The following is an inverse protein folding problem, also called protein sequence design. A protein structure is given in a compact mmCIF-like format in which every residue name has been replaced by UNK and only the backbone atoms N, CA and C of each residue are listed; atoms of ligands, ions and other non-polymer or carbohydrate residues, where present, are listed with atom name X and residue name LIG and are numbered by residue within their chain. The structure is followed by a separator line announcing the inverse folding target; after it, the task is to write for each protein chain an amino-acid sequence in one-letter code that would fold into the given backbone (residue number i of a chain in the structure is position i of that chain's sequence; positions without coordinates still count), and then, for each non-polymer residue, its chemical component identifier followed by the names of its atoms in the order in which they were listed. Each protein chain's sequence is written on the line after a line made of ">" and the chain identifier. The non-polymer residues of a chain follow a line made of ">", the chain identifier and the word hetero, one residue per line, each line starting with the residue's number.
data_IF_676052952600
#
_entry.id   IF_676052952600
#
_cell.length_a   1.000
_cell.length_b   1.000
_cell.length_c   1.000
_cell.angle_alpha   90.00
_cell.angle_beta   90.00
_cell.angle_gamma   90.00
#
_symmetry.space_group_name_H-M   'P 1'
#
loop_
_entity.id
_entity.type
_entity.pdbx_description
1 polymer ?
#
# COMPACT_ATOMS: atom_id res chain seq x y z
N UNK A 1 -20.21 14.37 -12.30
CA UNK A 1 -19.36 13.27 -12.17
C UNK A 1 -18.41 13.94 -11.15
N UNK A 2 -18.23 12.99 -9.78
CA UNK A 2 -17.16 13.16 -8.61
C UNK A 2 -15.98 13.95 -9.14
N UNK A 3 -15.26 15.25 -8.34
CA UNK A 3 -13.79 15.75 -8.50
C UNK A 3 -12.93 14.78 -7.89
N UNK A 4 -12.04 14.70 -9.08
CA UNK A 4 -11.18 13.50 -8.97
C UNK A 4 -10.14 14.14 -8.40
N UNK A 5 -10.04 13.57 -6.80
CA UNK A 5 -8.78 13.69 -5.87
C UNK A 5 -8.01 14.12 -6.28
N UNK A 6 -7.05 15.04 -6.04
CA UNK A 6 -5.88 15.10 -6.44
C UNK A 6 -4.70 14.07 -5.88
N UNK A 7 -4.51 13.29 -6.77
CA UNK A 7 -3.40 12.47 -6.33
C UNK A 7 -1.78 12.74 -6.15
N UNK A 8 -1.60 12.98 -4.89
CA UNK A 8 0.27 13.73 -4.74
C UNK A 8 0.56 12.06 -4.60
N UNK A 9 1.23 12.53 -5.52
CA UNK A 9 2.73 11.53 -6.06
C UNK A 9 3.42 11.81 -4.65
N UNK A 10 3.72 10.93 -3.57
CA UNK A 10 4.34 10.76 -2.20
C UNK A 10 5.50 9.75 -2.63
N UNK A 11 7.10 9.94 -2.77
CA UNK A 11 7.68 9.15 -2.76
C UNK A 11 7.77 8.51 -1.44
N UNK A 12 8.03 6.87 -1.97
CA UNK A 12 8.11 5.63 -0.65
C UNK A 12 9.33 6.19 -0.32
N UNK A 13 9.29 5.84 1.62
CA UNK A 13 10.13 5.76 2.29
C UNK A 13 10.76 4.87 2.56
N UNK A 14 11.65 4.34 2.98
CA UNK A 14 12.29 3.14 3.82
C UNK A 14 11.54 2.67 5.07
N UNK A 15 10.97 3.68 5.68
CA UNK A 15 9.80 3.48 6.92
C UNK A 15 8.87 2.71 6.10
N UNK A 16 8.17 3.55 5.42
CA UNK A 16 6.89 3.07 4.56
C UNK A 16 7.06 1.71 3.96
N UNK A 17 8.29 1.25 3.53
CA UNK A 17 8.36 0.09 3.13
C UNK A 17 8.70 -1.43 4.18
N UNK A 18 8.80 -0.65 5.15
CA UNK A 18 9.29 -1.47 6.78
C UNK A 18 8.24 -2.19 7.13
N UNK A 19 7.21 -1.00 7.51
CA UNK A 19 5.78 -0.87 7.50
C UNK A 19 5.16 -1.85 6.78
N UNK A 20 5.30 -1.84 5.27
CA UNK A 20 4.03 -2.52 4.19
C UNK A 20 4.34 -3.98 4.45
N UNK A 21 6.18 -4.53 4.38
CA UNK A 21 6.57 -5.34 4.61
C UNK A 21 5.80 -6.27 5.82
N UNK A 22 6.23 -5.91 7.30
CA UNK A 22 5.52 -6.09 8.57
C UNK A 22 4.36 -6.58 8.23
N UNK A 23 3.21 -5.66 8.29
CA UNK A 23 1.66 -5.48 7.71
C UNK A 23 1.36 -7.07 6.90
N UNK A 24 2.03 -7.21 5.59
CA UNK A 24 2.25 -7.79 4.79
C UNK A 24 2.47 -9.65 5.51
N UNK A 25 3.65 -9.61 6.15
CA UNK A 25 4.17 -10.83 6.97
C UNK A 25 2.89 -10.60 7.63
N UNK A 26 2.14 -10.24 8.31
CA UNK A 26 0.76 -10.35 9.21
C UNK A 26 -0.47 -10.55 8.44
N UNK A 27 -0.23 -10.79 7.09
CA UNK A 27 -1.75 -10.95 6.01
C UNK A 27 -2.73 -10.03 6.05
N UNK A 28 -2.21 -9.00 6.32
CA UNK A 28 -3.48 -7.50 6.42
C UNK A 28 -4.03 -7.46 4.97
N UNK A 29 -4.66 -7.29 4.55
CA UNK A 29 -5.59 -7.17 3.55
C UNK A 29 -5.03 -5.49 2.94
N UNK A 30 -4.59 -5.41 1.64
CA UNK A 30 -4.20 -4.32 0.97
C UNK A 30 -5.33 -3.18 1.44
N UNK A 31 -5.96 -3.46 1.75
CA UNK A 31 -7.24 -2.32 2.21
C UNK A 31 -6.69 -1.22 3.47
N UNK A 32 -6.63 -2.43 4.47
CA UNK A 32 -6.15 -2.27 5.93
C UNK A 32 -5.09 -1.21 6.15
N UNK A 33 -3.76 -2.29 4.99
CA UNK A 33 -2.21 -1.46 4.85
C UNK A 33 -2.22 0.02 4.30
N UNK A 34 -2.94 0.38 3.25
CA UNK A 34 -3.01 1.18 2.35
C UNK A 34 -4.06 2.20 3.54
N UNK A 35 -4.69 2.46 3.86
CA UNK A 35 -5.05 3.10 4.81
C UNK A 35 -3.90 3.36 6.34
N UNK A 36 -3.41 2.25 6.96
CA UNK A 36 -2.12 2.19 7.66
C UNK A 36 -1.11 3.54 7.12
N UNK A 37 -0.60 2.94 5.89
CA UNK A 37 0.04 4.01 5.54
C UNK A 37 -0.05 5.21 4.57
N UNK A 38 -1.81 5.84 4.77
CA UNK A 38 -2.55 6.75 3.87
C UNK A 38 -2.03 6.61 2.56
N UNK A 39 -1.67 5.27 2.01
CA UNK A 39 -1.95 5.51 0.45
C UNK A 39 -2.92 5.39 -0.10
N UNK A 40 -3.18 4.62 -1.75
CA UNK A 40 -3.48 3.45 -2.11
C UNK A 40 -3.57 2.03 -2.34
N UNK A 41 -4.75 1.55 -2.38
CA UNK A 41 -4.83 0.20 -2.08
C UNK A 41 -3.77 0.02 -3.85
N UNK A 42 -4.25 0.87 -5.27
CA UNK A 42 -3.33 0.50 -6.53
C UNK A 42 -1.51 0.83 -6.08
N UNK A 43 -1.73 1.96 -5.50
CA UNK A 43 0.06 2.59 -5.08
C UNK A 43 0.94 1.02 -4.08
N UNK A 44 0.05 0.78 -3.18
CA UNK A 44 0.39 -0.20 -2.47
C UNK A 44 0.80 -1.53 -2.88
N UNK A 45 -0.15 -1.89 -3.86
CA UNK A 45 0.16 -3.18 -4.55
C UNK A 45 1.32 -3.11 -5.44
N UNK A 46 1.32 -1.98 -6.59
CA UNK A 46 2.44 -1.36 -7.73
C UNK A 46 3.92 -1.42 -6.82
N UNK A 47 3.42 -1.10 -5.54
CA UNK A 47 5.28 -1.01 -4.37
C UNK A 47 5.42 -2.47 -3.80
N UNK A 48 4.56 -3.46 -3.72
CA UNK A 48 4.44 -4.55 -2.86
C UNK A 48 4.96 -5.32 -4.26
N UNK A 49 4.57 -5.00 -5.38
CA UNK A 49 4.71 -6.06 -6.51
C UNK A 49 7.01 -5.99 -6.95
N UNK A 50 6.81 -4.29 -7.05
CA UNK A 50 7.83 -4.06 -6.90
C UNK A 50 8.91 -4.41 -6.28
N UNK A 51 8.83 -4.76 -5.03
CA UNK A 51 9.47 -5.37 -3.79
C UNK A 51 9.34 -6.93 -3.96
N UNK A 52 9.10 -7.53 -4.47
CA UNK A 52 8.62 -9.09 -4.34
C UNK A 52 7.64 -9.35 -3.22
N UNK A 53 7.29 -8.34 -2.61
CA UNK A 53 6.22 -8.76 -1.25
C UNK A 53 4.78 -9.42 -1.92
N UNK A 54 4.27 -9.89 -1.70
CA UNK A 54 2.93 -10.92 -1.96
C UNK A 54 2.23 -10.13 -0.55
N UNK A 55 1.28 -9.31 -1.08
CA UNK A 55 0.14 -9.00 -0.39
C UNK A 55 -1.01 -9.71 -0.48
N UNK A 56 -1.98 -10.50 0.62
CA UNK A 56 -3.14 -11.11 0.40
C UNK A 56 -4.11 -10.04 0.04
N UNK A 57 -4.33 -10.32 -1.02
CA UNK A 57 -5.62 -9.70 -1.84
C UNK A 57 -7.11 -10.25 -1.28
N UNK A 58 -7.08 -11.08 -0.52
CA UNK A 58 -8.39 -11.42 0.05
C UNK A 58 -8.53 -10.43 1.09
N UNK A 59 -9.85 -10.14 1.39
CA UNK A 59 -10.74 -9.28 1.43
C UNK A 59 -10.76 -9.94 3.25
#
# INVERSE_FOLDING_TARGET
>A
MAKAKKVVRRAWTKDDVRKMKTMAKAKLGVARIAKALKRTPGATTVMAAKLGVSLSTRA
#
